data_IF_601194447142
#
_entry.id   IF_601194447142
#
_cell.length_a   1.000
_cell.length_b   1.000
_cell.length_c   1.000
_cell.angle_alpha   90.00
_cell.angle_beta   90.00
_cell.angle_gamma   90.00
#
_symmetry.space_group_name_H-M   'P 1'
#
loop_
_entity.id
_entity.type
_entity.pdbx_description
1 polymer ?
#
# COMPACT_ATOMS: atom_id res chain seq x y z
N UNK A 1 30.72 35.76 -5.69
CA UNK A 1 30.07 34.08 -5.20
C UNK A 1 31.43 33.85 -4.49
N UNK A 2 32.37 33.66 -4.76
CA UNK A 2 33.84 33.14 -3.84
C UNK A 2 33.48 33.80 -1.88
N UNK A 3 33.64 35.15 -2.35
CA UNK A 3 33.36 36.08 -0.75
C UNK A 3 32.27 35.42 0.19
N UNK A 4 31.08 35.15 -0.28
CA UNK A 4 29.42 34.49 0.29
C UNK A 4 30.11 32.84 0.67
N UNK A 5 30.73 32.61 -0.44
CA UNK A 5 30.72 30.81 0.19
C UNK A 5 32.05 30.78 1.43
N UNK A 6 32.86 31.67 1.32
CA UNK A 6 34.02 31.48 2.09
C UNK A 6 33.65 32.45 4.00
N UNK A 7 32.66 32.81 3.42
CA UNK A 7 32.22 33.90 4.49
C UNK A 7 30.95 32.96 5.76
N UNK A 8 30.04 32.00 4.75
CA UNK A 8 29.16 31.54 5.01
C UNK A 8 29.08 29.63 4.94
N UNK A 9 30.27 29.26 4.92
CA UNK A 9 30.54 27.33 4.26
C UNK A 9 30.14 26.72 5.44
N UNK A 10 29.96 27.32 6.43
CA UNK A 10 29.67 26.13 7.97
C UNK A 10 28.21 26.42 7.45
N UNK A 11 27.45 26.93 6.43
CA UNK A 11 26.24 26.79 6.52
C UNK A 11 25.91 25.77 4.85
N UNK A 12 26.68 25.47 4.21
CA UNK A 12 26.79 24.55 2.95
C UNK A 12 26.57 23.37 3.19
N UNK A 13 25.45 22.84 2.69
CA UNK A 13 25.26 21.60 2.66
C UNK A 13 24.70 20.71 1.05
N UNK A 14 25.28 20.12 1.08
CA UNK A 14 25.07 19.17 -0.14
C UNK A 14 24.66 17.59 0.31
N UNK A 15 23.26 17.33 -0.52
CA UNK A 15 22.36 16.36 -0.54
C UNK A 15 21.65 15.65 -1.49
N UNK A 16 20.79 14.23 -1.10
CA UNK A 16 19.61 13.98 -2.52
C UNK A 16 18.72 14.38 -1.48
N UNK A 17 17.71 14.71 -2.60
CA UNK A 17 16.62 15.07 -2.01
C UNK A 17 15.87 14.64 -3.31
N UNK A 18 14.79 13.12 -2.48
CA UNK A 18 14.04 12.92 -3.03
C UNK A 18 12.96 12.36 -3.26
N UNK A 19 11.40 12.92 -3.89
CA UNK A 19 10.10 13.09 -3.29
C UNK A 19 8.97 12.76 -4.48
N UNK A 20 7.79 12.58 -3.91
CA UNK A 20 6.40 12.62 -4.36
C UNK A 20 5.85 14.33 -4.88
N UNK A 21 6.60 14.03 -6.39
CA UNK A 21 5.94 15.31 -7.02
C UNK A 21 4.94 15.08 -7.98
N UNK A 22 4.07 15.56 -8.08
CA UNK A 22 2.94 15.76 -9.68
C UNK A 22 2.56 14.16 -10.13
N UNK A 23 2.61 13.42 -9.01
CA UNK A 23 2.08 11.87 -9.23
C UNK A 23 3.38 10.67 -9.57
N UNK A 24 4.49 11.42 -9.35
CA UNK A 24 5.71 10.71 -9.62
C UNK A 24 7.16 10.88 -8.59
N UNK A 25 7.92 9.95 -8.69
CA UNK A 25 9.52 10.02 -7.70
C UNK A 25 10.27 10.99 -8.55
N UNK A 26 10.21 12.29 -7.92
CA UNK A 26 11.52 13.17 -8.52
C UNK A 26 13.10 13.03 -7.65
N UNK A 27 14.03 12.96 -8.24
CA UNK A 27 15.17 12.92 -7.34
C UNK A 27 16.53 13.86 -8.10
N UNK A 28 16.56 14.23 -6.98
CA UNK A 28 18.03 15.64 -7.14
C UNK A 28 18.81 15.96 -5.99
N UNK A 29 20.34 16.25 -6.48
CA UNK A 29 21.38 16.63 -5.82
C UNK A 29 21.58 18.06 -5.78
N UNK A 30 21.32 18.63 -4.34
CA UNK A 30 21.29 19.82 -4.35
C UNK A 30 22.38 20.55 -3.47
N UNK A 31 23.45 21.21 -3.97
CA UNK A 31 23.91 22.30 -2.97
C UNK A 31 23.41 23.49 -2.57
N UNK A 32 23.37 23.79 -0.95
CA UNK A 32 22.85 25.22 -0.02
C UNK A 32 23.73 25.34 0.21
N UNK A 33 23.34 27.31 0.63
CA UNK A 33 23.85 28.08 1.29
C UNK A 33 22.53 28.24 1.98
N UNK A 34 22.55 27.63 4.06
CA UNK A 34 21.17 28.21 4.43
C UNK A 34 20.33 27.76 3.35
N UNK A 35 19.46 28.04 3.43
CA UNK A 35 17.96 28.24 2.63
C UNK A 35 18.39 28.40 0.68
N UNK A 36 19.45 29.02 0.36
CA UNK A 36 19.75 29.29 -0.78
C UNK A 36 20.02 27.92 -1.72
N UNK A 37 19.70 27.81 -2.94
CA UNK A 37 19.76 26.51 -3.96
C UNK A 37 20.95 27.08 -4.70
N UNK A 38 22.18 26.33 -4.59
CA UNK A 38 23.15 27.48 -5.59
C UNK A 38 23.28 26.12 -6.43
N UNK A 39 23.37 25.24 -6.52
CA UNK A 39 23.10 24.02 -7.48
C UNK A 39 22.49 23.00 -7.11
N UNK A 40 21.10 22.51 -8.62
CA UNK A 40 20.63 21.53 -8.33
C UNK A 40 20.56 20.57 -9.69
N UNK A 41 20.81 19.32 -9.64
CA UNK A 41 20.88 18.20 -10.76
C UNK A 41 20.41 17.54 -10.35
N UNK A 42 19.30 16.68 -11.79
CA UNK A 42 18.71 15.50 -11.43
C UNK A 42 20.07 14.44 -11.15
N UNK A 43 19.12 13.10 -10.06
CA UNK A 43 20.03 12.58 -9.75
C UNK A 43 19.47 11.14 -10.54
N UNK A 44 20.25 10.22 -11.12
CA UNK A 44 20.02 9.20 -11.71
C UNK A 44 20.35 8.03 -10.83
N UNK A 45 21.20 7.89 -9.83
CA UNK A 45 20.75 6.61 -9.16
C UNK A 45 20.58 7.46 -7.26
N UNK A 46 19.36 7.72 -7.13
CA UNK A 46 19.02 7.98 -5.80
C UNK A 46 19.36 7.05 -4.48
N UNK A 47 19.60 7.06 -3.21
CA UNK A 47 19.80 6.28 -2.34
C UNK A 47 17.97 5.97 -1.97
N UNK A 48 18.20 4.19 -1.89
CA UNK A 48 17.28 3.26 -2.24
C UNK A 48 16.41 3.74 -0.86
N UNK A 49 16.79 4.11 0.49
CA UNK A 49 16.09 4.35 1.20
C UNK A 49 14.79 5.97 1.10
N UNK A 50 15.41 6.95 0.26
CA UNK A 50 15.08 7.83 0.02
C UNK A 50 13.55 7.64 -0.67
N UNK A 51 14.23 6.73 -1.89
CA UNK A 51 13.13 6.27 -3.08
C UNK A 51 11.77 5.72 -2.43
N UNK A 52 12.48 4.81 -1.46
CA UNK A 52 11.09 4.20 -0.48
C UNK A 52 10.57 4.99 0.06
N UNK A 53 11.33 6.05 0.74
CA UNK A 53 10.22 7.28 1.42
C UNK A 53 9.24 8.23 0.65
N UNK A 54 9.65 8.51 -0.52
CA UNK A 54 9.27 9.08 -1.84
C UNK A 54 7.91 8.38 -1.92
N UNK A 55 8.20 7.33 -2.49
CA UNK A 55 7.03 6.53 -2.69
C UNK A 55 5.90 6.16 -1.52
N UNK A 56 6.20 5.29 -0.58
CA UNK A 56 5.13 5.91 0.62
C UNK A 56 4.89 6.68 0.76
N UNK A 57 5.15 7.98 0.69
CA UNK A 57 4.50 9.35 0.81
C UNK A 57 3.66 9.55 -0.20
N UNK A 58 4.38 8.77 -1.80
CA UNK A 58 3.04 9.03 -2.84
C UNK A 58 1.71 7.97 -2.33
N UNK A 59 1.72 7.14 -1.84
CA UNK A 59 0.79 6.31 -1.19
C UNK A 59 0.06 6.82 -0.18
N UNK A 60 0.66 7.71 0.79
CA UNK A 60 -0.16 7.95 1.63
C UNK A 60 -0.70 9.16 0.87
N UNK A 61 -0.89 10.01 0.10
CA UNK A 61 -1.53 11.16 -0.89
C UNK A 61 -2.25 10.87 -1.86
N UNK A 62 -1.74 10.05 -2.48
CA UNK A 62 -2.95 9.21 -3.46
C UNK A 62 -3.93 7.72 -3.16
N UNK A 63 -3.16 7.27 -2.23
CA UNK A 63 -4.08 6.42 -1.51
C UNK A 63 -3.71 4.94 -1.82
N UNK A 64 -4.60 3.92 -1.99
CA UNK A 64 -4.16 2.38 -2.28
C UNK A 64 -4.06 2.19 -3.80
N UNK A 65 -5.43 3.10 -4.47
CA UNK A 65 -5.42 3.31 -6.01
C UNK A 65 -4.23 3.22 -7.04
N UNK A 66 -3.11 3.23 -6.43
CA UNK A 66 -1.62 3.17 -6.75
C UNK A 66 -1.53 1.92 -7.17
N UNK A 67 -2.05 0.94 -6.63
CA UNK A 67 -1.55 -0.58 -6.33
C UNK A 67 -2.22 -1.37 -7.58
N UNK A 68 -2.32 -2.63 -8.20
CA UNK A 68 -3.14 -3.80 -8.53
C UNK A 68 -4.08 -4.36 -7.72
N UNK A 69 -5.01 -3.44 -8.11
CA UNK A 69 -6.61 -4.43 -7.17
C UNK A 69 -7.35 -5.38 -8.26
N UNK A 70 -7.49 -6.47 -8.01
CA UNK A 70 -8.33 -7.26 -9.05
C UNK A 70 -10.00 -7.51 -8.27
N UNK A 71 -10.67 -8.08 -8.95
CA UNK A 71 -12.04 -8.31 -7.71
C UNK A 71 -11.83 -9.53 -7.04
N UNK A 72 -10.98 -10.36 -7.21
CA UNK A 72 -10.49 -11.43 -5.87
C UNK A 72 -9.52 -10.72 -5.00
N UNK A 73 -8.73 -9.98 -5.07
CA UNK A 73 -8.24 -9.10 -4.08
C UNK A 73 -9.51 -8.10 -3.49
N UNK A 74 -10.35 -7.71 -4.20
CA UNK A 74 -11.45 -6.95 -2.98
C UNK A 74 -12.04 -7.90 -2.17
N UNK A 75 -12.27 -8.98 -2.89
CA UNK A 75 -12.89 -10.32 -2.38
C UNK A 75 -12.46 -10.63 -0.61
N UNK A 76 -11.10 -10.33 -1.11
CA UNK A 76 -10.12 -11.11 -0.20
C UNK A 76 -10.36 -9.84 1.17
N UNK A 77 -10.00 -9.01 0.70
CA UNK A 77 -9.87 -7.66 1.54
C UNK A 77 -11.22 -7.53 2.30
N UNK A 78 -12.28 -7.23 1.82
CA UNK A 78 -13.81 -7.41 2.31
C UNK A 78 -14.27 -8.99 3.26
N UNK A 79 -13.54 -9.46 2.81
CA UNK A 79 -13.21 -10.85 3.60
C UNK A 79 -12.49 -10.47 5.38
N UNK A 80 -11.46 -10.06 4.77
CA UNK A 80 -10.62 -10.10 6.09
C UNK A 80 -11.09 -8.69 6.85
N UNK A 81 -11.74 -7.63 5.81
CA UNK A 81 -12.20 -6.34 6.90
C UNK A 81 -13.50 -6.90 8.22
N UNK A 82 -14.56 -7.59 7.36
CA UNK A 82 -15.35 -8.29 8.07
C UNK A 82 -15.18 -9.37 9.17
N UNK A 83 -14.15 -9.92 8.97
CA UNK A 83 -13.76 -10.96 10.32
C UNK A 83 -12.95 -9.88 11.14
N UNK A 84 -12.31 -8.90 11.03
CA UNK A 84 -11.14 -8.02 11.67
C UNK A 84 -12.69 -7.41 12.65
N UNK A 85 -13.95 -7.06 11.89
CA UNK A 85 -14.64 -6.16 12.20
C UNK A 85 -15.58 -7.24 13.65
N UNK A 86 -16.07 -8.45 13.36
CA UNK A 86 -16.62 -9.43 14.24
C UNK A 86 -16.02 -10.32 15.20
N UNK A 87 -14.56 -10.45 14.47
CA UNK A 87 -13.89 -11.32 15.55
C UNK A 87 -12.48 -10.51 15.96
N UNK A 88 -12.34 -10.03 15.48
CA UNK A 88 -11.00 -8.81 15.87
C UNK A 88 -10.00 -9.77 15.86
N UNK A 89 -8.74 -9.48 16.86
CA UNK A 89 -7.91 -10.19 16.90
C UNK A 89 -7.70 -11.73 16.38
N UNK A 90 -6.98 -12.43 15.79
CA UNK A 90 -5.66 -11.94 15.29
C UNK A 90 -6.11 -11.39 13.94
N UNK A 91 -6.95 -10.94 12.80
CA UNK A 91 -7.31 -10.79 11.84
C UNK A 91 -6.63 -9.58 12.02
N UNK A 92 -6.24 -9.17 11.00
CA UNK A 92 -5.69 -7.90 10.74
C UNK A 92 -6.59 -6.39 10.06
N UNK A 93 -6.45 -5.04 10.75
CA UNK A 93 -7.34 -4.47 9.88
C UNK A 93 -6.56 -4.12 8.75
N UNK A 94 -7.76 -4.08 7.52
CA UNK A 94 -7.07 -3.99 6.35
C UNK A 94 -7.98 -2.44 5.75
N UNK A 95 -8.18 -1.23 6.40
CA UNK A 95 -9.14 -0.54 6.27
C UNK A 95 -7.81 0.39 5.33
N UNK A 96 -8.16 1.12 4.42
CA UNK A 96 -7.27 2.54 4.11
C UNK A 96 -6.62 3.01 4.95
N UNK A 97 -6.96 3.09 6.16
CA UNK A 97 -5.91 3.94 7.02
C UNK A 97 -4.55 3.26 7.14
N UNK A 98 -5.28 1.66 8.12
CA UNK A 98 -4.19 0.78 8.85
C UNK A 98 -3.57 0.63 7.42
N UNK A 99 -3.49 0.37 6.64
CA UNK A 99 -2.68 -0.19 5.14
C UNK A 99 -1.92 0.82 4.76
N UNK A 100 -2.00 1.93 5.31
CA UNK A 100 -1.13 3.24 4.12
C UNK A 100 -0.63 4.00 5.92
N UNK A 101 -0.72 3.69 6.60
CA UNK A 101 -0.03 4.11 8.26
C UNK A 101 1.28 2.74 8.02
N UNK A 102 1.05 1.75 7.79
CA UNK A 102 2.19 0.53 7.97
C UNK A 102 2.53 0.02 6.63
N UNK A 103 2.81 0.87 5.72
CA UNK A 103 3.57 -0.05 4.39
C UNK A 103 3.62 -1.04 4.37
N UNK A 104 4.62 -1.79 5.26
CA UNK A 104 5.83 -3.05 5.18
C UNK A 104 4.64 -4.10 4.92
N UNK A 105 3.57 -4.12 4.50
CA UNK A 105 2.70 -5.33 3.82
C UNK A 105 3.18 -5.11 2.48
N UNK A 106 3.34 -4.67 2.17
CA UNK A 106 4.02 -4.28 0.82
C UNK A 106 5.18 -5.02 0.19
N UNK A 107 5.99 -5.52 1.48
CA UNK A 107 7.45 -6.19 1.63
C UNK A 107 7.34 -6.97 0.71
N UNK A 108 8.53 -7.38 -0.75
CA UNK A 108 9.48 -6.97 -0.55
C UNK A 108 9.18 -6.16 -2.27
N UNK A 109 7.97 -6.24 -2.26
CA UNK A 109 7.90 -5.32 -3.51
C UNK A 109 8.12 -3.93 -3.84
N UNK A 110 7.45 -3.48 -2.11
CA UNK A 110 7.72 -1.77 -1.94
C UNK A 110 9.41 -1.40 -1.96
N UNK A 111 10.03 -2.41 -1.65
CA UNK A 111 11.68 -1.97 -1.45
C UNK A 111 12.15 -2.41 -2.97
N UNK A 112 11.53 -3.11 -3.99
CA UNK A 112 12.36 -3.10 -5.20
C UNK A 112 11.74 -2.36 -6.27
N UNK A 113 10.71 -1.46 -5.59
CA UNK A 113 10.12 -0.78 -6.63
C UNK A 113 10.93 0.56 -6.47
N UNK A 114 10.97 1.28 -7.93
CA UNK A 114 11.78 2.52 -7.95
C UNK A 114 10.85 4.20 -8.77
N UNK A 115 9.65 3.81 -9.29
CA UNK A 115 9.02 4.85 -9.68
C UNK A 115 7.44 4.53 -9.39
N UNK A 116 6.46 5.31 -9.67
CA UNK A 116 5.10 5.24 -9.74
C UNK A 116 4.68 4.13 -10.73
N UNK A 117 4.71 3.54 -11.61
CA UNK A 117 4.68 2.63 -12.66
C UNK A 117 4.62 1.26 -12.32
N UNK A 118 5.86 1.14 -10.87
CA UNK A 118 6.57 -0.16 -9.98
C UNK A 118 5.17 -0.17 -9.30
N UNK A 119 4.55 1.23 -8.61
CA UNK A 119 3.31 0.20 -7.64
C UNK A 119 2.49 -0.25 -8.15
N UNK A 120 2.08 0.46 -9.49
CA UNK A 120 0.52 0.01 -10.05
C UNK A 120 1.33 -1.75 -10.58
N UNK A 121 2.18 -2.11 -10.75
CA UNK A 121 2.52 -3.77 -10.77
C UNK A 121 2.35 -4.67 -9.62
N UNK A 122 2.67 -4.15 -8.33
CA UNK A 122 1.76 -4.63 -6.62
C UNK A 122 0.91 -5.26 -6.88
N UNK A 123 0.90 -6.45 -6.47
CA UNK A 123 -0.25 -7.53 -6.54
C UNK A 123 -0.60 -6.95 -4.89
N UNK A 124 -2.21 -6.64 -4.99
CA UNK A 124 -2.19 -6.22 -3.48
C UNK A 124 -2.83 -7.46 -2.97
N UNK A 125 -3.38 -8.50 -3.63
CA UNK A 125 -3.87 -9.72 -3.26
C UNK A 125 -2.83 -10.55 -2.60
N UNK A 126 -1.60 -10.40 -2.92
CA UNK A 126 -0.37 -11.34 -2.82
C UNK A 126 -0.02 -10.74 -1.58
N UNK A 127 0.43 -9.33 -1.62
CA UNK A 127 0.41 -8.87 -0.42
C UNK A 127 -0.37 -8.80 1.10
N UNK A 128 -1.79 -8.98 0.76
CA UNK A 128 -3.09 -8.85 1.67
C UNK A 128 -2.68 -10.32 2.45
N UNK A 129 -2.23 -11.41 1.37
CA UNK A 129 -2.11 -12.74 1.90
C UNK A 129 -1.17 -12.91 2.98
N UNK A 130 -0.26 -12.37 2.92
CA UNK A 130 0.81 -12.42 4.26
C UNK A 130 0.59 -11.85 5.50
N UNK A 131 -0.57 -11.12 5.28
CA UNK A 131 -0.86 -10.09 6.47
C UNK A 131 -2.05 -11.66 7.45
N UNK A 132 -2.06 -12.49 6.77
CA UNK A 132 -3.51 -14.05 7.12
C UNK A 132 -2.59 -14.18 8.57
N UNK A 133 -3.40 -14.39 9.50
CA UNK A 133 -2.99 -14.98 10.85
C UNK A 133 -2.64 -16.55 10.75
N UNK A 134 -1.32 -16.44 10.06
CA UNK A 134 -0.75 -17.90 10.01
C UNK A 134 -0.37 -18.53 11.22
N UNK A 135 0.18 -17.53 12.08
CA UNK A 135 1.00 -17.93 12.89
C UNK A 135 0.36 -18.79 14.59
N UNK A 136 -1.44 -18.62 14.57
CA UNK A 136 -2.56 -18.60 15.18
C UNK A 136 -3.33 -20.08 14.51
N UNK A 137 -3.17 -20.13 13.26
CA UNK A 137 -3.93 -21.35 12.24
C UNK A 137 -5.32 -20.71 12.04
N UNK A 138 -5.73 -19.46 12.37
CA UNK A 138 -7.16 -18.96 11.97
C UNK A 138 -6.95 -18.36 10.62
N UNK A 139 -5.52 -18.44 9.50
CA UNK A 139 -5.44 -17.88 8.26
C UNK A 139 -6.61 -19.48 7.50
N UNK A 140 -6.20 -20.67 8.27
CA UNK A 140 -6.63 -22.01 7.36
C UNK A 140 -8.43 -21.74 7.25
N UNK A 141 -9.19 -20.99 8.24
CA UNK A 141 -10.28 -20.79 8.91
C UNK A 141 -10.90 -20.30 7.97
N UNK A 142 -10.11 -19.17 7.14
CA UNK A 142 -10.25 -18.05 6.69
C UNK A 142 -11.83 -18.50 5.44
N UNK A 143 -11.49 -19.59 4.60
CA UNK A 143 -12.86 -20.31 3.71
C UNK A 143 -14.02 -20.45 4.75
N UNK A 144 -14.13 -21.18 5.92
CA UNK A 144 -15.10 -21.78 6.61
C UNK A 144 -15.37 -20.53 7.37
N UNK A 145 -15.09 -19.08 7.96
CA UNK A 145 -15.55 -18.25 8.92
C UNK A 145 -15.95 -17.11 7.68
N UNK A 146 -15.41 -17.14 6.39
CA UNK A 146 -16.08 -16.08 5.35
C UNK A 146 -15.70 -16.52 4.20
N UNK A 147 -16.56 -17.43 3.75
CA UNK A 147 -16.63 -18.49 2.76
C UNK A 147 -17.44 -17.22 1.25
N UNK A 148 -16.16 -17.10 0.18
CA UNK A 148 -16.44 -16.63 -1.38
C UNK A 148 -17.64 -16.68 -1.57
N UNK A 149 -18.38 -18.34 -1.87
CA UNK A 149 -19.73 -19.03 -2.31
C UNK A 149 -20.19 -19.65 -1.21
N UNK A 150 -21.44 -19.52 -1.46
CA UNK A 150 -22.50 -20.93 -0.12
C UNK A 150 -23.26 -21.81 -1.37
N UNK A 151 -22.76 -22.55 -0.96
CA UNK A 151 -23.94 -23.31 -1.66
C UNK A 151 -25.29 -23.41 -1.15
N UNK A 152 -26.85 -23.16 -2.27
CA UNK A 152 -27.93 -23.21 -1.90
C UNK A 152 -28.52 -24.18 -1.80
N UNK A 153 -29.95 -24.50 -1.51
CA UNK A 153 -30.51 -25.77 -1.71
C UNK A 153 -30.94 -26.15 -3.43
N UNK A 154 -30.97 -25.42 -3.87
CA UNK A 154 -30.68 -25.55 -5.74
C UNK A 154 -29.30 -25.96 -6.01
N UNK A 155 -28.71 -26.27 -4.95
CA UNK A 155 -27.00 -26.85 -5.80
C UNK A 155 -26.66 -25.75 -6.33
N UNK A 156 -26.94 -24.33 -6.40
CA UNK A 156 -26.21 -23.78 -7.20
C UNK A 156 -24.97 -22.86 -6.09
N UNK A 157 -23.77 -22.08 -6.21
CA UNK A 157 -22.93 -21.88 -6.11
C UNK A 157 -23.09 -20.12 -5.88
N UNK A 158 -23.50 -19.46 -4.56
CA UNK A 158 -23.85 -17.72 -4.86
C UNK A 158 -22.85 -16.86 -4.48
N UNK A 159 -22.21 -16.29 -4.50
CA UNK A 159 -20.99 -15.25 -4.13
C UNK A 159 -21.36 -14.50 -3.37
N UNK A 160 -20.40 -14.29 -1.86
CA UNK A 160 -21.13 -13.55 -0.47
C UNK A 160 -20.66 -11.49 -1.23
N UNK A 161 -21.36 -10.97 -0.43
CA UNK A 161 -20.84 -9.67 -0.94
C UNK A 161 -20.36 -9.29 0.64
N UNK A 162 -19.53 -8.81 1.49
CA UNK A 162 -18.66 -8.56 2.27
C UNK A 162 -18.58 -6.80 2.69
N UNK A 163 -18.94 -6.48 1.79
CA UNK A 163 -18.57 -4.76 1.34
C UNK A 163 -19.51 -3.84 2.38
N UNK A 164 -20.74 -4.30 3.26
CA UNK A 164 -21.80 -3.84 3.68
C UNK A 164 -21.44 -4.21 5.28
N UNK A 165 -22.28 -3.42 6.16
CA UNK A 165 -22.28 -4.09 8.01
C UNK A 165 -22.77 -5.99 7.97
N UNK A 166 -23.30 -6.38 6.94
CA UNK A 166 -23.78 -7.77 6.62
C UNK A 166 -23.36 -8.26 5.92
N UNK A 167 -22.89 -9.90 6.08
CA UNK A 167 -22.68 -10.15 4.59
C UNK A 167 -24.23 -10.23 3.41
N UNK A 168 -23.86 -10.32 2.59
CA UNK A 168 -24.96 -10.43 1.89
C UNK A 168 -24.89 -11.71 0.54
N UNK A 169 -25.98 -12.63 0.60
CA UNK A 169 -26.37 -13.65 -0.39
C UNK A 169 -27.04 -13.16 -1.27
N UNK A 170 -26.99 -12.80 -2.19
CA UNK A 170 -28.11 -12.41 -3.50
C UNK A 170 -28.97 -13.60 -4.39
N UNK A 171 -29.32 -14.35 -3.56
CA UNK A 171 -30.52 -15.20 -4.36
C UNK A 171 -31.84 -15.23 -4.47
N UNK A 172 -32.34 -15.69 -5.67
CA UNK A 172 -33.71 -15.69 -6.67
C UNK A 172 -34.19 -16.66 -5.22
N UNK A 173 -35.63 -16.18 -4.70
CA UNK A 173 -36.45 -16.94 -3.71
C UNK A 173 -36.70 -18.00 -4.17
N UNK A 174 -37.01 -18.50 -5.38
CA UNK A 174 -36.79 -19.79 -6.08
C UNK A 174 -35.63 -20.63 -5.73
N UNK A 175 -34.85 -20.75 -5.43
CA UNK A 175 -33.12 -21.24 -5.86
C UNK A 175 -33.18 -21.21 -3.90
N UNK A 176 -33.95 -20.63 -2.77
CA UNK A 176 -33.63 -21.42 -1.82
C UNK A 176 -34.23 -22.61 -1.47
#
# INVERSE_FOLDING_TARGET
EDTALAAAGHLRVRGEEVRWVDGEVAARSVDRLGAVELAVRPLKQPDPELVRAALVDGLRREGLGLLRWNRDTEQLRSRLAFLHRVLGAPWPDVSDGALLAAPDWLEPELSRARRRSDLGRIDAGQALRRLLPWATGDAARLDELAPERIEVPSGSRIRVEYGGDQPVLAVKLQEL
#
